data_IF_855175642997
#
_entry.id   IF_855175642997
#
_cell.length_a   1.000
_cell.length_b   1.000
_cell.length_c   1.000
_cell.angle_alpha   90.00
_cell.angle_beta   90.00
_cell.angle_gamma   90.00
#
_symmetry.space_group_name_H-M   'P 1'
#
loop_
_entity.id
_entity.type
_entity.pdbx_description
1 polymer ?
#
# COMPACT_ATOMS: atom_id res chain seq x y z
N UNK A 1 20.57 11.11 41.25
CA UNK A 1 22.58 11.52 41.43
C UNK A 1 23.03 10.15 41.79
N UNK A 2 23.61 10.06 40.82
CA UNK A 2 24.93 8.56 40.77
C UNK A 2 26.17 9.57 40.07
N UNK A 3 26.78 9.08 41.08
CA UNK A 3 28.64 9.41 41.00
C UNK A 3 28.77 7.81 39.72
N UNK A 4 29.20 8.15 38.89
CA UNK A 4 29.76 7.02 37.68
C UNK A 4 31.43 7.13 38.26
N UNK A 5 31.65 5.56 38.00
CA UNK A 5 33.10 4.88 37.84
C UNK A 5 33.47 4.37 36.80
N UNK A 6 34.80 4.43 36.45
CA UNK A 6 35.21 3.49 35.16
C UNK A 6 34.66 2.04 35.48
N UNK A 7 34.36 1.30 34.37
CA UNK A 7 33.48 0.03 34.29
C UNK A 7 32.09 0.45 34.96
N UNK A 8 31.66 0.81 35.31
CA UNK A 8 29.93 1.06 35.84
C UNK A 8 29.38 0.44 34.48
N UNK A 9 28.44 -0.21 34.44
CA UNK A 9 27.82 -0.50 33.09
C UNK A 9 25.82 0.43 33.95
N UNK A 10 25.73 0.27 32.76
CA UNK A 10 24.04 0.33 32.38
C UNK A 10 23.50 -0.63 31.43
N UNK A 11 22.29 -0.92 31.93
CA UNK A 11 21.59 -1.56 31.39
C UNK A 11 20.12 -1.26 31.16
N UNK A 12 19.80 -0.89 30.00
CA UNK A 12 18.28 -0.61 29.69
C UNK A 12 17.54 -1.13 28.82
N UNK A 13 16.46 -1.94 29.11
CA UNK A 13 15.69 -2.69 28.77
C UNK A 13 14.24 -1.90 28.29
N UNK A 14 14.16 -2.52 26.60
CA UNK A 14 12.92 -1.84 25.91
C UNK A 14 12.64 -3.09 25.66
N UNK A 15 10.93 -2.74 26.04
CA UNK A 15 9.66 -3.69 25.96
C UNK A 15 8.84 -2.79 24.44
N UNK A 16 9.37 -3.41 23.57
CA UNK A 16 8.36 -2.59 22.28
C UNK A 16 6.96 -3.34 22.17
N UNK A 17 5.82 -2.50 22.23
CA UNK A 17 4.64 -2.97 22.09
C UNK A 17 3.93 -2.83 20.62
N UNK A 18 3.24 -3.07 19.88
CA UNK A 18 2.52 -2.71 19.34
C UNK A 18 1.58 -1.60 19.06
N UNK A 19 1.63 -0.56 18.24
CA UNK A 19 1.27 0.54 18.48
C UNK A 19 0.11 0.93 17.19
N UNK A 20 -0.74 1.80 17.41
CA UNK A 20 -1.27 2.44 16.05
C UNK A 20 -1.66 4.13 16.18
N UNK A 21 -1.02 4.49 15.10
CA UNK A 21 -1.24 6.31 14.99
C UNK A 21 -2.08 6.30 13.90
N UNK A 22 -3.08 7.48 14.27
CA UNK A 22 -3.48 8.35 12.93
C UNK A 22 -2.87 9.10 12.00
N UNK A 23 -2.29 8.81 10.75
CA UNK A 23 -1.83 9.57 9.66
C UNK A 23 -2.27 10.81 10.01
N UNK A 24 -0.48 11.58 9.83
CA UNK A 24 -0.59 13.13 10.44
C UNK A 24 -1.60 14.03 9.62
N UNK A 25 -2.69 14.82 10.01
CA UNK A 25 -3.57 15.22 8.75
C UNK A 25 -5.27 14.61 8.72
N UNK A 26 -5.21 13.44 9.03
CA UNK A 26 -6.14 12.73 8.76
C UNK A 26 -6.75 11.52 9.90
N UNK A 27 -8.04 11.76 10.24
CA UNK A 27 -8.70 10.63 11.44
C UNK A 27 -8.90 9.05 10.87
N UNK A 28 -8.78 9.20 8.84
CA UNK A 28 -9.42 8.39 8.46
C UNK A 28 -8.34 7.02 7.54
N UNK A 29 -7.60 7.00 8.16
CA UNK A 29 -6.24 6.23 8.10
C UNK A 29 -5.31 5.90 9.26
N UNK A 30 -5.00 4.60 9.68
CA UNK A 30 -4.10 4.76 10.58
C UNK A 30 -2.72 3.62 10.28
N UNK A 31 -1.80 3.94 10.91
CA UNK A 31 -0.68 3.07 10.65
C UNK A 31 -0.19 1.82 11.39
N UNK A 32 0.33 0.85 12.08
CA UNK A 32 0.58 -0.17 12.83
C UNK A 32 2.32 0.45 12.78
N UNK A 33 2.48 0.42 14.03
CA UNK A 33 3.99 0.49 14.84
C UNK A 33 4.44 -0.77 15.68
N UNK A 34 5.58 -1.23 15.62
CA UNK A 34 5.80 -2.32 16.93
C UNK A 34 7.82 -1.48 17.29
N UNK A 35 7.16 -0.86 18.58
CA UNK A 35 8.41 0.25 18.31
C UNK A 35 9.13 1.52 17.73
N UNK A 36 9.80 1.26 17.28
CA UNK A 36 9.96 2.72 16.11
C UNK A 36 10.13 1.74 14.60
N UNK A 37 9.65 0.77 14.46
CA UNK A 37 9.64 -0.47 13.73
C UNK A 37 8.54 -0.14 12.93
N UNK A 38 8.08 0.25 11.45
CA UNK A 38 6.93 0.21 10.98
C UNK A 38 6.55 -0.80 10.26
N UNK A 39 5.78 -0.99 10.57
CA UNK A 39 4.53 -2.54 10.23
C UNK A 39 3.79 -2.26 8.83
N UNK A 40 3.98 -3.25 8.03
CA UNK A 40 2.98 -2.85 6.51
C UNK A 40 2.71 -4.98 6.52
N UNK A 41 1.08 -4.51 5.58
CA UNK A 41 0.79 -5.81 5.11
C UNK A 41 1.33 -5.79 3.73
N UNK A 42 1.60 -7.33 3.04
CA UNK A 42 1.52 -7.57 1.87
C UNK A 42 0.21 -7.78 1.43
N UNK A 43 0.31 -7.48 0.06
CA UNK A 43 -1.16 -7.57 -0.61
C UNK A 43 -0.80 -8.03 -1.67
N UNK A 44 -1.82 -8.65 -2.71
CA UNK A 44 -1.71 -9.38 -4.10
C UNK A 44 -0.54 -8.74 -4.81
N UNK A 45 0.02 -9.16 -5.74
CA UNK A 45 1.18 -9.22 -6.52
C UNK A 45 0.45 -9.55 -8.37
N UNK A 46 -0.83 -9.74 -8.46
CA UNK A 46 -1.18 -9.37 -9.64
C UNK A 46 -0.98 -8.20 -10.46
N UNK A 47 -0.38 -8.46 -11.84
CA UNK A 47 -0.18 -7.50 -12.72
C UNK A 47 1.55 -6.90 -12.47
N UNK A 48 2.24 -7.48 -11.51
CA UNK A 48 3.43 -7.28 -11.05
C UNK A 48 4.72 -7.45 -11.79
N UNK A 49 4.39 -8.86 -12.27
CA UNK A 49 5.29 -10.29 -12.82
C UNK A 49 6.51 -8.88 -13.88
N UNK A 50 5.28 -8.34 -14.78
CA UNK A 50 6.37 -7.49 -15.84
C UNK A 50 6.99 -6.24 -15.15
N UNK A 51 6.83 -5.80 -13.96
CA UNK A 51 7.68 -4.58 -13.60
C UNK A 51 8.72 -4.95 -13.35
N UNK A 52 9.27 -6.44 -12.86
CA UNK A 52 10.31 -6.99 -12.13
C UNK A 52 11.32 -7.06 -13.04
N UNK A 53 11.00 -7.01 -14.62
CA UNK A 53 12.50 -6.87 -15.51
C UNK A 53 13.52 -5.67 -15.55
N UNK A 54 14.67 -6.34 -14.73
CA UNK A 54 15.72 -5.22 -14.43
C UNK A 54 15.91 -4.56 -15.64
N UNK A 55 15.57 -5.63 -16.66
CA UNK A 55 16.11 -4.91 -17.90
C UNK A 55 15.94 -3.81 -18.74
N UNK A 56 14.28 -3.38 -18.60
CA UNK A 56 13.11 -2.30 -18.98
C UNK A 56 12.62 -1.55 -18.14
N UNK A 57 12.87 -1.07 -17.29
CA UNK A 57 11.30 -0.82 -15.84
C UNK A 57 10.50 0.00 -16.89
N UNK A 58 9.06 -1.02 -17.71
CA UNK A 58 8.05 -0.68 -18.25
C UNK A 58 7.96 0.92 -17.48
N UNK A 59 7.18 2.11 -18.01
CA UNK A 59 7.25 3.45 -17.35
C UNK A 59 5.39 2.94 -16.37
N UNK A 60 4.97 1.78 -17.17
CA UNK A 60 3.54 1.28 -16.84
C UNK A 60 3.62 1.11 -15.56
N UNK A 61 4.60 0.55 -14.42
CA UNK A 61 4.32 0.17 -13.17
C UNK A 61 4.17 1.41 -12.22
N UNK A 62 4.71 2.90 -13.00
CA UNK A 62 4.35 3.79 -11.44
C UNK A 62 3.15 4.54 -11.94
N UNK A 63 1.99 3.98 -12.64
CA UNK A 63 0.64 4.37 -12.65
C UNK A 63 -0.15 3.35 -12.03
N UNK A 64 0.45 1.69 -11.60
CA UNK A 64 -0.76 1.01 -11.13
C UNK A 64 -0.79 1.55 -9.63
N UNK A 65 -2.23 2.14 -10.06
CA UNK A 65 -3.04 2.15 -8.08
C UNK A 65 -3.28 0.81 -8.14
N UNK A 66 -3.04 0.98 -6.66
CA UNK A 66 -3.71 -0.42 -5.92
C UNK A 66 -4.75 -0.10 -5.86
N UNK A 67 -5.99 -0.83 -6.33
CA UNK A 67 -7.45 -0.36 -5.80
C UNK A 67 -7.55 -0.60 -4.29
N UNK A 68 -8.50 0.55 -3.74
CA UNK A 68 -8.80 0.14 -2.49
C UNK A 68 -9.57 -1.22 -2.00
N UNK A 69 -10.13 -2.01 -2.71
CA UNK A 69 -10.39 -3.16 -2.94
C UNK A 69 -9.48 -4.39 -2.23
N UNK A 70 -8.23 -4.09 -2.62
CA UNK A 70 -7.02 -4.76 -2.00
C UNK A 70 -6.48 -4.60 -0.95
N UNK A 71 -6.49 -3.61 -0.50
CA UNK A 71 -5.99 -2.78 0.41
C UNK A 71 -6.86 -3.48 2.23
N UNK A 72 -6.52 -3.93 3.24
CA UNK A 72 -7.08 -4.68 4.12
C UNK A 72 -7.73 -3.06 4.74
N UNK A 73 -8.85 -3.10 5.42
CA UNK A 73 -9.33 -2.13 6.12
C UNK A 73 -9.28 -2.05 7.52
N UNK A 74 -9.73 -0.95 7.93
CA UNK A 74 -10.01 -1.60 9.97
C UNK A 74 -11.12 -1.08 10.08
N UNK A 75 -11.67 -1.73 11.33
CA UNK A 75 -13.00 -1.33 11.82
C UNK A 75 -13.07 -1.17 13.49
N UNK A 76 -13.74 -0.27 13.40
CA UNK A 76 -13.91 0.18 14.90
C UNK A 76 -12.45 1.37 15.28
N UNK A 77 -12.21 1.52 16.37
CA UNK A 77 -11.63 2.49 17.22
C UNK A 77 -9.97 1.84 17.50
N UNK A 78 -9.42 2.42 17.00
CA UNK A 78 -7.71 2.35 17.55
C UNK A 78 -7.06 0.93 18.62
N UNK A 79 -7.81 1.66 19.57
CA UNK A 79 -7.41 0.99 21.06
C UNK A 79 -8.37 -0.77 20.73
N UNK A 80 -9.58 -0.51 20.30
CA UNK A 80 -10.08 -2.14 19.80
C UNK A 80 -9.12 -2.40 18.90
N UNK A 81 -8.88 -2.25 17.63
CA UNK A 81 -7.67 -2.79 16.72
C UNK A 81 -6.56 -3.48 17.64
N UNK A 82 -6.17 -2.37 18.17
CA UNK A 82 -4.55 -3.10 18.93
C UNK A 82 -5.13 -4.08 19.44
N UNK A 83 -6.23 -4.45 20.50
CA UNK A 83 -6.11 -5.83 21.59
C UNK A 83 -6.46 -7.07 20.39
N UNK A 84 -6.53 -7.21 19.25
CA UNK A 84 -6.96 -7.89 17.90
C UNK A 84 -5.74 -8.19 17.58
N UNK A 85 -4.44 -7.43 17.63
CA UNK A 85 -3.32 -7.57 17.18
C UNK A 85 -2.90 -8.95 17.51
N UNK A 86 -2.28 -9.97 17.44
CA UNK A 86 -1.59 -10.76 17.89
C UNK A 86 -0.31 -11.54 17.30
N UNK A 87 0.96 -11.56 18.24
CA UNK A 87 2.15 -11.78 17.48
C UNK A 87 2.39 -13.26 17.28
N UNK A 88 2.46 -13.84 15.90
CA UNK A 88 2.34 -14.65 15.42
C UNK A 88 4.06 -15.82 16.07
N UNK A 89 5.10 -15.37 15.58
CA UNK A 89 6.48 -15.81 16.21
C UNK A 89 7.43 -14.93 16.96
N UNK A 90 7.82 -15.73 17.98
CA UNK A 90 8.83 -14.67 19.12
C UNK A 90 10.12 -14.52 18.07
N UNK A 91 10.72 -15.28 17.16
CA UNK A 91 11.86 -15.33 16.27
C UNK A 91 11.59 -14.10 15.53
N UNK A 92 10.95 -13.50 14.81
CA UNK A 92 10.15 -13.29 13.57
C UNK A 92 9.19 -11.81 13.85
N UNK A 93 9.43 -10.92 13.63
CA UNK A 93 8.75 -9.87 14.08
C UNK A 93 6.83 -9.84 12.83
N UNK A 94 5.96 -10.88 13.17
CA UNK A 94 5.22 -11.17 12.62
C UNK A 94 4.15 -11.35 13.15
N UNK A 95 2.82 -10.47 12.79
CA UNK A 95 2.43 -10.33 13.84
C UNK A 95 0.40 -10.39 12.92
N UNK A 96 -0.33 -10.64 13.44
CA UNK A 96 -1.90 -11.35 12.53
C UNK A 96 -2.89 -9.99 13.23
N UNK A 97 -3.79 -9.13 12.37
CA UNK A 97 -4.60 -8.56 12.48
C UNK A 97 -5.55 -8.96 12.37
N UNK A 98 -6.72 -9.27 13.05
CA UNK A 98 -8.11 -10.77 13.00
C UNK A 98 -8.97 -9.54 12.55
N UNK A 99 -9.80 -10.81 11.47
CA UNK A 99 -10.92 -10.19 11.12
C UNK A 99 -12.08 -9.39 11.83
N UNK A 100 -11.81 -10.11 13.21
CA UNK A 100 -13.24 -9.24 13.87
C UNK A 100 -12.80 -7.70 14.16
N UNK A 101 -11.98 -7.28 13.50
CA UNK A 101 -11.65 -5.59 13.77
C UNK A 101 -11.34 -5.17 12.10
N UNK A 102 -11.22 -5.91 11.12
CA UNK A 102 -10.69 -5.60 10.01
C UNK A 102 -12.03 -6.46 8.81
N UNK A 103 -11.29 -5.64 7.68
CA UNK A 103 -12.66 -6.73 6.65
C UNK A 103 -12.13 -7.83 6.26
N UNK A 104 -10.90 -8.27 6.34
CA UNK A 104 -10.02 -9.54 6.29
C UNK A 104 -9.18 -9.96 7.41
N UNK A 105 -8.70 -11.19 8.21
CA UNK A 105 -7.32 -11.57 8.76
C UNK A 105 -6.33 -11.07 7.96
N UNK A 106 -5.32 -10.45 7.70
CA UNK A 106 -4.16 -10.61 7.66
C UNK A 106 -2.88 -10.26 8.56
N UNK A 107 -1.50 -10.06 7.73
CA UNK A 107 -0.09 -10.21 8.47
C UNK A 107 0.21 -9.29 8.38
N UNK A 108 0.91 -8.98 9.42
CA UNK A 108 1.60 -7.31 9.25
C UNK A 108 3.19 -8.00 9.60
N UNK A 109 4.15 -7.58 8.97
CA UNK A 109 5.68 -7.47 9.10
C UNK A 109 6.73 -6.14 8.83
N UNK A 110 7.84 -6.10 9.20
CA UNK A 110 8.86 -5.21 9.12
C UNK A 110 8.61 -4.90 7.56
N UNK A 111 8.43 -3.02 7.59
CA UNK A 111 8.20 -2.94 6.31
C UNK A 111 9.47 -3.07 5.35
N UNK A 112 10.21 -2.76 6.23
CA UNK A 112 11.69 -3.30 5.90
C UNK A 112 12.07 -4.69 5.21
N UNK A 113 11.08 -5.46 5.23
CA UNK A 113 11.51 -6.82 4.99
C UNK A 113 10.57 -7.08 3.79
N UNK A 114 9.22 -6.06 2.94
CA UNK A 114 8.98 -6.34 2.17
C UNK A 114 9.73 -6.06 1.29
N UNK A 115 10.53 -6.98 0.06
CA UNK A 115 10.53 -6.98 -0.97
C UNK A 115 9.73 -7.33 -2.10
N UNK A 116 9.54 -7.33 -3.88
CA UNK A 116 8.85 -7.57 -4.75
C UNK A 116 7.43 -7.76 -4.22
N UNK A 117 6.32 -6.94 -3.57
CA UNK A 117 5.49 -7.66 -3.29
C UNK A 117 4.52 -5.58 -3.17
N UNK A 118 3.44 -5.89 -3.39
CA UNK A 118 2.47 -4.59 -2.98
C UNK A 118 2.58 -4.69 -1.37
N UNK A 119 2.30 -3.56 -1.25
CA UNK A 119 1.62 -3.71 0.43
C UNK A 119 1.32 -2.35 0.89
N UNK A 120 0.63 -2.17 2.20
CA UNK A 120 -0.45 -1.27 2.33
C UNK A 120 0.32 -1.00 3.78
N UNK A 121 0.83 0.00 4.21
CA UNK A 121 0.99 0.77 5.11
C UNK A 121 0.24 1.44 5.86
N UNK A 122 -0.78 2.36 5.09
CA UNK A 122 -1.84 3.27 5.75
C UNK A 122 -2.82 1.94 5.42
N UNK A 123 -3.44 2.35 6.46
CA UNK A 123 -4.75 1.22 6.64
C UNK A 123 -6.51 2.18 6.77
N UNK A 124 -6.98 2.52 5.71
CA UNK A 124 -8.33 2.38 5.68
C UNK A 124 -9.47 2.25 7.00
N UNK A 125 -9.70 3.61 7.99
CA UNK A 125 -10.55 3.24 9.12
C UNK A 125 -11.57 3.54 9.29
N UNK A 126 -12.48 2.42 9.40
CA UNK A 126 -14.16 2.83 9.45
C UNK A 126 -14.88 2.48 10.80
N UNK A 127 -15.82 3.18 11.14
CA UNK A 127 -16.20 2.87 12.65
C UNK A 127 -17.41 1.69 12.72
N UNK A 128 -17.92 1.32 11.06
CA UNK A 128 -18.73 -0.05 11.34
C UNK A 128 -18.50 -0.70 10.22
N UNK A 129 -18.55 -2.11 10.14
CA UNK A 129 -18.35 -2.71 8.93
C UNK A 129 -19.56 -2.25 7.77
N UNK A 130 -20.73 -1.92 8.28
CA UNK A 130 -21.43 -1.75 7.24
C UNK A 130 -20.97 -0.31 6.42
N UNK A 131 -20.20 0.58 7.26
CA UNK A 131 -19.64 1.76 6.34
C UNK A 131 -18.43 1.16 5.32
N UNK A 132 -17.60 0.61 5.35
CA UNK A 132 -16.43 -0.25 4.55
C UNK A 132 -17.11 -0.75 3.68
N UNK A 133 -18.02 -1.67 3.92
CA UNK A 133 -19.45 -2.31 2.54
C UNK A 133 -19.80 -1.70 1.68
N UNK A 134 -20.05 -0.21 2.40
CA UNK A 134 -20.51 0.75 1.12
C UNK A 134 -20.09 0.98 0.28
N UNK A 135 -18.86 1.61 0.67
CA UNK A 135 -17.32 2.21 -0.48
C UNK A 135 -17.14 1.15 -1.11
N UNK A 136 -16.37 -0.28 -0.72
CA UNK A 136 -16.46 -1.45 -1.23
C UNK A 136 -17.31 -1.57 -2.34
N UNK A 137 -18.92 -1.39 -2.23
CA UNK A 137 -19.63 -1.94 -3.06
C UNK A 137 -19.56 -0.69 -4.22
N UNK A 138 -19.45 -0.01 -3.37
CA UNK A 138 -19.42 1.61 -5.07
C UNK A 138 -18.56 1.47 -5.39
N UNK A 139 -17.17 1.12 -5.01
CA UNK A 139 -15.90 0.92 -5.72
C UNK A 139 -16.13 -0.17 -6.88
N UNK A 140 -16.32 -1.11 -5.99
CA UNK A 140 -16.43 -2.20 -7.10
C UNK A 140 -17.23 -2.01 -8.55
N UNK A 141 -18.13 -1.62 -8.38
CA UNK A 141 -19.37 -0.66 -9.48
C UNK A 141 -18.51 -0.04 -10.12
N UNK A 142 -18.15 0.83 -9.49
CA UNK A 142 -17.34 1.85 -10.53
C UNK A 142 -15.85 1.21 -11.32
N UNK A 143 -15.15 0.08 -10.97
CA UNK A 143 -14.20 -0.45 -11.30
C UNK A 143 -14.49 -1.30 -12.89
N UNK A 144 -15.92 -2.31 -12.11
CA UNK A 144 -16.48 -2.75 -13.21
C UNK A 144 -16.92 -1.51 -14.66
N UNK A 145 -17.73 -1.27 -14.09
CA UNK A 145 -17.84 0.13 -15.15
C UNK A 145 -17.11 0.65 -15.93
N UNK A 146 -15.73 0.90 -15.29
CA UNK A 146 -14.75 1.10 -15.84
C UNK A 146 -14.10 0.48 -16.84
N UNK A 147 -13.74 -1.03 -16.39
CA UNK A 147 -13.67 -1.85 -17.40
C UNK A 147 -14.42 -2.69 -18.49
N UNK A 148 -15.80 -2.05 -18.19
CA UNK A 148 -16.83 -2.26 -19.13
C UNK A 148 -16.26 -1.09 -20.32
N UNK A 149 -16.23 0.12 -20.05
CA UNK A 149 -16.09 0.68 -21.03
C UNK A 149 -14.53 0.98 -21.73
N UNK A 150 -13.50 0.15 -20.98
CA UNK A 150 -12.38 0.16 -21.91
C UNK A 150 -12.69 -0.91 -22.30
N UNK A 151 -13.45 -2.31 -22.08
CA UNK A 151 -13.70 -3.26 -22.92
C UNK A 151 -14.75 -2.64 -24.38
N UNK A 152 -15.11 -1.67 -24.47
CA UNK A 152 -16.19 -1.48 -25.65
C UNK A 152 -15.33 -0.04 -26.21
N UNK A 153 -14.78 0.53 -25.51
CA UNK A 153 -14.24 1.73 -25.83
C UNK A 153 -12.65 1.35 -27.32
N UNK A 154 -13.25 0.90 -28.59
CA UNK A 154 -12.40 0.86 -29.74
C UNK A 154 -11.22 2.21 -29.89
N UNK A 155 -10.35 2.20 -29.68
CA UNK A 155 -9.41 3.55 -29.58
C UNK A 155 -8.71 3.10 -31.37
N UNK A 156 -9.55 3.35 -32.15
CA UNK A 156 -9.39 3.63 -33.56
C UNK A 156 -8.95 4.86 -33.72
N UNK A 157 -7.45 5.32 -33.23
CA UNK A 157 -7.04 6.10 -34.16
C UNK A 157 -6.35 5.59 -35.57
N UNK A 158 -7.58 6.00 -36.79
CA UNK A 158 -7.33 6.39 -37.81
C UNK A 158 -6.21 6.71 -38.24
N UNK A 159 -5.27 6.89 -38.25
CA UNK A 159 -4.26 7.59 -39.32
C UNK A 159 -4.21 7.28 -40.53
N UNK A 160 -4.96 7.94 -41.24
CA UNK A 160 -5.24 7.90 -42.36
C UNK A 160 -3.97 8.43 -43.27
N UNK A 161 -2.88 9.22 -42.77
CA UNK A 161 -1.90 9.22 -43.34
C UNK A 161 -0.95 9.45 -42.34
N UNK A 162 0.52 8.97 -42.78
CA UNK A 162 1.54 8.86 -42.16
C UNK A 162 1.76 10.47 -41.46
N UNK A 163 1.69 11.17 -40.65
CA UNK A 163 1.95 12.38 -40.16
C UNK A 163 3.11 12.96 -40.88
N UNK A 164 3.09 14.20 -41.60
CA UNK A 164 4.35 14.99 -41.91
C UNK A 164 5.39 15.19 -40.64
N UNK A 165 6.36 15.60 -41.34
CA UNK A 165 7.48 16.07 -40.39
C UNK A 165 7.50 17.36 -39.62
N UNK A 166 6.19 18.38 -40.63
CA UNK A 166 5.51 19.65 -40.04
C UNK A 166 4.59 19.55 -38.76
N UNK A 167 3.79 18.33 -39.02
CA UNK A 167 2.99 17.83 -37.97
C UNK A 167 3.29 17.57 -36.80
N UNK A 168 4.87 16.90 -36.92
CA UNK A 168 5.30 16.38 -35.45
C UNK A 168 5.87 17.71 -34.71
N UNK A 169 6.42 18.82 -35.34
CA UNK A 169 6.99 19.93 -35.28
C UNK A 169 5.71 20.60 -34.45
N UNK A 170 4.70 20.72 -35.02
CA UNK A 170 3.00 21.03 -34.56
C UNK A 170 2.83 20.70 -32.86
N UNK A 171 3.10 19.59 -33.21
CA UNK A 171 2.53 18.86 -31.78
C UNK A 171 3.94 19.12 -31.27
N UNK A 172 4.63 19.53 -30.46
CA UNK A 172 6.12 19.62 -29.73
C UNK A 172 6.61 18.52 -29.68
N UNK A 173 6.63 17.53 -30.79
CA UNK A 173 7.09 16.11 -30.05
C UNK A 173 8.74 16.63 -30.87
N UNK A 174 9.63 16.85 -30.26
CA UNK A 174 10.91 16.82 -30.71
C UNK A 174 11.52 15.42 -30.63
N UNK A 175 11.40 14.41 -31.91
CA UNK A 175 12.02 13.38 -32.05
C UNK A 175 13.88 13.44 -32.61
N UNK A 176 14.35 14.05 -32.13
CA UNK A 176 15.82 13.95 -32.26
C UNK A 176 16.20 13.00 -31.08
N UNK A 177 16.43 11.78 -31.56
CA UNK A 177 16.87 10.47 -31.18
C UNK A 177 18.74 11.11 -31.78
N UNK A 178 19.56 11.83 -31.01
CA UNK A 178 20.52 11.65 -31.29
C UNK A 178 21.26 10.08 -31.67
N UNK A 179 22.09 10.02 -32.19
CA UNK A 179 23.11 9.07 -32.85
C UNK A 179 23.70 8.36 -31.77
#
# INVERSE_FOLDING_TARGET
DRSWKNGDKVEVELTPQVTLEYLKGSDKYAAFHYGPVVLAAKVDNNGLEEAYSFRFPKRTVATLEIPMLTAPALIGSLEKVKKEVSRKSDKELRFECSSKVASTTFELIPFNRIHFSRYAIYFPLYKQMKDYQAVYDQEKKTILENEMLQKNTVDHVLIQSPLSESDHKLAGVNMDWGE
#
